data_IF_515940595135
#
_entry.id   IF_515940595135
#
_cell.length_a   1.000
_cell.length_b   1.000
_cell.length_c   1.000
_cell.angle_alpha   90.00
_cell.angle_beta   90.00
_cell.angle_gamma   90.00
#
_symmetry.space_group_name_H-M   'P 1'
#
loop_
_entity.id
_entity.type
_entity.pdbx_description
1 polymer ?
#
# COMPACT_ATOMS: atom_id res chain seq x y z
N UNK A 1 9.00 -34.74 64.24
CA UNK A 1 9.55 -33.10 63.90
C UNK A 1 9.22 -33.35 62.18
N UNK A 2 9.85 -34.59 61.65
CA UNK A 2 10.54 -34.55 59.84
C UNK A 2 9.08 -34.63 59.25
N UNK A 3 8.15 -35.13 59.64
CA UNK A 3 6.87 -34.84 58.56
C UNK A 3 6.13 -33.43 58.77
N UNK A 4 6.24 -32.53 59.31
CA UNK A 4 5.59 -31.86 59.64
C UNK A 4 6.28 -30.20 58.54
N UNK A 5 7.40 -30.45 58.24
CA UNK A 5 8.32 -29.56 57.48
C UNK A 5 7.69 -29.97 56.43
N UNK A 6 7.48 -31.11 55.53
CA UNK A 6 7.70 -31.32 54.33
C UNK A 6 6.76 -31.04 53.61
N UNK A 7 5.26 -30.98 54.53
CA UNK A 7 3.70 -30.64 54.05
C UNK A 7 3.68 -28.60 54.03
N UNK A 8 4.48 -27.94 54.97
CA UNK A 8 4.65 -26.23 54.51
C UNK A 8 5.52 -25.86 53.39
N UNK A 9 6.56 -27.06 52.99
CA UNK A 9 7.51 -26.72 51.97
C UNK A 9 6.74 -27.15 50.66
N UNK A 10 6.09 -27.95 50.36
CA UNK A 10 4.76 -28.16 49.58
C UNK A 10 4.24 -27.43 48.81
N UNK A 11 3.58 -26.64 50.10
CA UNK A 11 2.24 -26.01 50.33
C UNK A 11 2.90 -24.36 49.58
N UNK A 12 3.84 -23.81 50.07
CA UNK A 12 4.69 -22.52 49.41
C UNK A 12 4.97 -22.75 48.05
N UNK A 13 5.78 -23.82 47.52
CA UNK A 13 6.20 -23.85 46.55
C UNK A 13 4.45 -24.22 45.34
N UNK A 14 3.46 -24.52 45.74
CA UNK A 14 2.88 -24.59 45.04
C UNK A 14 1.79 -23.05 44.83
N UNK A 15 1.62 -22.18 45.93
CA UNK A 15 1.75 -20.92 46.01
C UNK A 15 2.39 -20.38 44.84
N UNK A 16 3.49 -20.26 45.20
CA UNK A 16 4.42 -19.40 43.92
C UNK A 16 4.16 -20.33 42.64
N UNK A 17 4.19 -21.82 42.46
CA UNK A 17 3.64 -21.74 40.55
C UNK A 17 2.46 -21.04 40.67
N UNK A 18 1.60 -21.21 41.46
CA UNK A 18 0.24 -20.66 40.66
C UNK A 18 0.39 -19.02 40.29
N UNK A 19 1.21 -18.38 41.67
CA UNK A 19 1.38 -16.96 41.33
C UNK A 19 2.08 -16.97 39.99
N UNK A 20 3.20 -17.66 39.58
CA UNK A 20 3.88 -17.46 38.37
C UNK A 20 2.96 -18.27 37.10
N UNK A 21 1.95 -18.81 37.46
CA UNK A 21 1.19 -19.11 35.72
C UNK A 21 0.01 -17.95 36.06
N UNK A 22 -0.44 -17.32 36.96
CA UNK A 22 -1.16 -16.14 36.79
C UNK A 22 -0.71 -14.98 36.24
N UNK A 23 0.81 -14.74 36.64
CA UNK A 23 1.49 -13.88 36.16
C UNK A 23 2.08 -14.12 34.43
N UNK A 24 2.34 -15.30 34.28
CA UNK A 24 2.01 -15.50 33.12
C UNK A 24 1.22 -15.22 32.23
N UNK A 25 0.01 -15.60 32.82
CA UNK A 25 -1.42 -15.28 31.87
C UNK A 25 -1.58 -13.73 31.82
N UNK A 26 -1.51 -13.44 32.53
CA UNK A 26 -1.71 -11.69 32.70
C UNK A 26 -0.82 -10.69 31.70
N UNK A 27 0.55 -11.69 31.22
CA UNK A 27 1.13 -10.81 30.70
C UNK A 27 1.01 -11.16 29.09
N UNK A 28 0.80 -12.62 28.69
CA UNK A 28 0.08 -13.10 27.80
C UNK A 28 -1.35 -12.52 27.46
N UNK A 29 -2.05 -12.18 28.57
CA UNK A 29 -3.60 -11.71 27.64
C UNK A 29 -2.92 -10.08 27.85
N UNK A 30 -2.48 -9.44 28.57
CA UNK A 30 -1.79 -7.81 28.02
C UNK A 30 -0.92 -7.79 26.91
N UNK A 31 -0.02 -8.84 26.53
CA UNK A 31 0.16 -9.22 25.41
C UNK A 31 -0.55 -8.94 23.75
N UNK A 32 -2.05 -10.19 23.87
CA UNK A 32 -2.73 -10.08 22.95
C UNK A 32 -3.46 -9.17 22.85
N UNK A 33 -3.86 -8.02 23.87
CA UNK A 33 -4.84 -6.81 24.08
C UNK A 33 -3.36 -6.21 23.40
N UNK A 34 -2.00 -5.74 23.88
CA UNK A 34 -1.76 -4.98 23.13
C UNK A 34 -1.58 -5.12 21.34
N UNK A 35 -1.48 -6.36 20.67
CA UNK A 35 -1.41 -7.36 19.23
C UNK A 35 -2.50 -6.38 18.71
N UNK A 36 -4.16 -6.76 19.30
CA UNK A 36 -5.01 -6.23 18.92
C UNK A 36 -5.39 -4.64 19.39
N UNK A 37 -4.37 -4.31 20.38
CA UNK A 37 -4.89 -2.74 20.27
C UNK A 37 -4.03 -1.31 19.16
N UNK A 38 -3.38 -2.59 18.20
CA UNK A 38 -2.63 -2.22 16.77
C UNK A 38 -4.00 -2.29 16.10
N UNK A 39 -4.90 -1.65 16.04
CA UNK A 39 -6.22 -1.11 15.80
C UNK A 39 -5.61 0.04 14.81
N UNK A 40 -5.59 0.18 13.59
CA UNK A 40 -4.39 1.26 13.05
C UNK A 40 -5.38 2.52 12.89
N UNK A 41 -5.04 3.33 13.33
CA UNK A 41 -5.61 4.97 13.62
C UNK A 41 -6.64 5.11 12.29
N UNK A 42 -7.82 5.20 12.16
CA UNK A 42 -8.71 5.19 10.87
C UNK A 42 -8.13 6.56 10.48
N UNK A 43 -8.08 6.38 9.00
CA UNK A 43 -8.13 8.06 8.40
C UNK A 43 -8.46 8.90 8.89
N UNK A 44 -8.44 10.24 9.05
CA UNK A 44 -9.05 11.17 9.41
C UNK A 44 -9.77 11.69 8.34
N UNK A 45 -9.53 11.60 6.89
CA UNK A 45 -9.73 12.35 5.80
C UNK A 45 -9.81 11.26 4.87
N UNK A 46 -10.69 10.61 4.06
CA UNK A 46 -10.58 10.00 2.62
C UNK A 46 -9.51 10.53 2.16
N UNK A 47 -8.55 9.17 1.58
CA UNK A 47 -7.68 9.87 0.38
C UNK A 47 -8.41 10.28 -0.79
N UNK A 48 -7.88 10.89 -1.61
CA UNK A 48 -7.55 11.40 -3.35
C UNK A 48 -6.74 10.91 -4.06
N UNK A 49 -6.94 9.98 -5.27
CA UNK A 49 -6.77 9.47 -6.58
C UNK A 49 -6.36 10.83 -7.04
N UNK A 50 -4.92 10.37 -7.30
CA UNK A 50 -4.24 12.01 -8.32
C UNK A 50 -5.07 11.41 -9.52
N UNK A 51 -5.28 12.34 -10.52
CA UNK A 51 -5.87 12.98 -11.67
C UNK A 51 -4.95 11.94 -12.23
N UNK A 52 -5.49 11.39 -13.18
CA UNK A 52 -5.20 10.54 -14.10
C UNK A 52 -3.53 11.28 -14.94
N UNK A 53 -4.32 12.37 -15.33
CA UNK A 53 -3.28 13.32 -16.25
C UNK A 53 -1.96 13.17 -15.55
N UNK A 54 -1.96 13.63 -14.18
CA UNK A 54 -0.54 13.44 -13.16
C UNK A 54 -0.10 12.32 -13.43
N UNK A 55 -0.32 11.04 -14.05
CA UNK A 55 0.16 10.33 -14.13
C UNK A 55 0.75 9.76 -15.60
N UNK A 56 1.91 10.18 -15.99
CA UNK A 56 2.94 10.07 -17.55
C UNK A 56 3.45 8.31 -17.44
N UNK A 57 2.87 7.58 -18.28
CA UNK A 57 3.54 6.60 -18.59
C UNK A 57 4.59 6.62 -19.32
N UNK A 58 5.93 6.72 -19.04
CA UNK A 58 7.04 6.51 -19.25
C UNK A 58 8.08 5.18 -20.37
N UNK A 59 7.27 4.13 -20.08
CA UNK A 59 7.89 3.13 -20.38
C UNK A 59 7.03 2.32 -22.21
N UNK A 60 7.87 1.64 -22.58
CA UNK A 60 7.59 0.95 -23.62
C UNK A 60 6.62 -0.56 -23.48
N UNK A 61 6.47 -0.77 -22.40
CA UNK A 61 5.51 -1.98 -22.00
C UNK A 61 4.20 -1.34 -21.18
N UNK A 62 4.27 -0.03 -20.82
CA UNK A 62 3.18 0.84 -20.51
C UNK A 62 2.68 1.37 -21.13
N UNK A 63 3.72 2.37 -22.23
CA UNK A 63 3.34 2.97 -23.24
C UNK A 63 2.38 2.52 -24.25
N UNK A 64 2.38 0.87 -24.06
CA UNK A 64 1.71 0.01 -24.90
C UNK A 64 0.04 -0.32 -24.43
N UNK A 65 -0.25 0.09 -22.94
CA UNK A 65 -1.55 -0.35 -22.26
C UNK A 65 -2.05 1.49 -23.18
N UNK A 66 -1.09 2.71 -22.94
CA UNK A 66 -2.07 3.94 -23.23
C UNK A 66 -1.92 4.29 -24.58
N UNK A 67 -0.73 4.06 -25.15
CA UNK A 67 -1.34 3.50 -26.96
C UNK A 67 -2.35 2.83 -27.32
N UNK A 68 -2.13 1.47 -26.63
CA UNK A 68 -3.40 0.73 -27.21
C UNK A 68 -4.77 0.80 -26.74
N UNK A 69 -4.85 1.87 -25.40
CA UNK A 69 -6.07 2.84 -25.27
C UNK A 69 -6.63 4.02 -26.18
N UNK A 70 -5.50 4.48 -26.79
CA UNK A 70 -5.33 5.89 -27.72
C UNK A 70 -5.91 5.27 -28.86
N UNK A 71 -5.43 4.04 -29.20
CA UNK A 71 -5.74 3.15 -30.92
C UNK A 71 -6.83 3.15 -30.74
N UNK A 72 -7.63 2.53 -29.76
CA UNK A 72 -9.17 2.29 -29.76
C UNK A 72 -9.84 3.45 -29.50
N UNK A 73 -9.78 4.33 -28.52
CA UNK A 73 -10.40 5.92 -29.18
C UNK A 73 -9.65 6.97 -28.19
N UNK A 74 -9.10 8.44 -29.06
CA UNK A 74 -8.35 9.11 -28.42
C UNK A 74 -9.55 10.02 -28.10
N UNK A 75 -10.61 9.56 -27.96
CA UNK A 75 -11.32 10.68 -27.07
C UNK A 75 -12.05 9.98 -25.58
N UNK A 76 -11.22 8.67 -24.93
CA UNK A 76 -11.64 8.61 -23.86
C UNK A 76 -10.80 9.09 -22.51
N UNK A 77 -11.43 9.44 -21.92
CA UNK A 77 -10.60 10.25 -21.16
C UNK A 77 -10.89 9.20 -19.16
N UNK A 78 -9.87 9.43 -18.37
CA UNK A 78 -10.17 9.01 -17.07
C UNK A 78 -11.09 9.36 -16.46
N UNK A 79 -11.86 9.05 -15.85
CA UNK A 79 -13.25 9.53 -14.78
C UNK A 79 -12.21 9.48 -13.60
N UNK A 80 -12.77 10.47 -12.66
CA UNK A 80 -12.04 10.65 -11.57
C UNK A 80 -13.16 10.38 -10.50
N UNK A 81 -12.76 9.51 -9.59
CA UNK A 81 -13.62 9.01 -8.80
C UNK A 81 -13.74 10.01 -7.39
N UNK A 82 -14.63 10.63 -7.53
CA UNK A 82 -15.12 11.26 -5.78
C UNK A 82 -15.77 10.69 -4.74
N UNK A 83 -15.44 10.91 -3.77
CA UNK A 83 -15.86 10.53 -2.98
C UNK A 83 -16.45 11.79 -1.47
N UNK A 84 -17.74 11.47 -1.71
CA UNK A 84 -18.49 12.40 -0.88
C UNK A 84 -18.55 12.05 0.34
N UNK A 85 -18.93 12.98 1.43
CA UNK A 85 -18.61 13.02 2.90
C UNK A 85 -19.80 11.66 3.57
N UNK A 86 -20.53 11.60 2.72
CA UNK A 86 -22.06 10.79 2.87
C UNK A 86 -21.35 9.19 2.36
N UNK A 87 -20.74 9.29 1.62
CA UNK A 87 -20.34 7.58 0.91
C UNK A 87 -19.75 7.41 1.29
N UNK A 88 -18.28 8.30 1.99
CA UNK A 88 -17.31 7.53 2.78
C UNK A 88 -17.81 7.08 3.92
N UNK A 89 -18.51 7.52 4.59
CA UNK A 89 -19.57 7.00 5.61
C UNK A 89 -19.67 5.34 5.15
N UNK A 90 -20.76 5.15 4.17
CA UNK A 90 -20.87 4.59 4.11
C UNK A 90 -19.88 3.24 3.67
N UNK A 91 -18.73 3.81 3.07
CA UNK A 91 -18.08 2.72 2.69
C UNK A 91 -16.87 2.30 3.90
N UNK A 92 -16.72 3.03 4.87
CA UNK A 92 -16.07 2.65 5.96
C UNK A 92 -16.99 1.77 7.06
N UNK A 93 -18.20 2.18 6.93
CA UNK A 93 -18.82 0.73 7.93
C UNK A 93 -19.02 -0.73 6.98
N UNK A 94 -18.75 -0.57 5.68
CA UNK A 94 -18.62 -1.73 4.58
C UNK A 94 -17.28 -1.99 4.85
N UNK A 95 -15.88 -1.51 5.07
CA UNK A 95 -14.52 -2.03 5.45
C UNK A 95 -14.73 -2.35 6.78
N UNK A 96 -15.09 -2.02 7.85
CA UNK A 96 -15.01 -2.70 8.90
C UNK A 96 -16.09 -3.86 8.96
N UNK A 97 -17.03 -4.57 8.02
CA UNK A 97 -17.36 -5.71 8.19
C UNK A 97 -16.33 -6.56 7.20
N UNK A 98 -15.26 -6.50 6.83
CA UNK A 98 -14.44 -7.21 5.82
C UNK A 98 -14.86 -7.50 4.98
N UNK A 99 -15.32 -6.94 4.12
CA UNK A 99 -15.74 -7.67 2.45
C UNK A 99 -14.84 -8.65 2.08
N UNK A 100 -15.56 -9.52 1.27
CA UNK A 100 -14.40 -10.66 0.32
C UNK A 100 -14.39 -10.04 -0.75
N UNK A 101 -12.80 -8.81 -0.75
CA UNK A 101 -12.44 -8.69 -1.87
C UNK A 101 -12.39 -9.25 -3.56
N UNK A 102 -12.32 -10.26 -3.22
CA UNK A 102 -12.36 -10.90 -4.62
C UNK A 102 -14.04 -10.88 -5.48
N UNK A 103 -15.02 -10.61 -4.53
CA UNK A 103 -16.53 -10.39 -5.25
C UNK A 103 -16.93 -8.90 -5.05
N UNK A 104 -15.66 -7.65 -4.71
CA UNK A 104 -16.35 -6.43 -4.66
C UNK A 104 -15.69 -5.67 -6.45
N UNK A 105 -16.58 -5.34 -6.79
CA UNK A 105 -15.99 -4.44 -8.12
C UNK A 105 -15.31 -3.49 -7.72
N UNK A 106 -15.01 -2.64 -9.46
CA UNK A 106 -13.58 -2.13 -8.95
C UNK A 106 -13.62 -0.55 -8.35
N UNK A 107 -15.07 -0.35 -9.06
CA UNK A 107 -15.28 0.78 -8.04
C UNK A 107 -15.87 1.06 -6.39
N UNK A 108 -15.89 -0.18 -6.04
CA UNK A 108 -16.05 -0.65 -4.76
C UNK A 108 -15.09 -0.79 -3.59
N UNK A 109 -13.78 -1.29 -4.53
CA UNK A 109 -12.40 -1.83 -4.25
C UNK A 109 -11.93 0.10 -4.32
N UNK A 110 -12.07 0.71 -5.59
CA UNK A 110 -11.69 2.16 -5.44
C UNK A 110 -11.71 2.69 -4.01
N UNK A 111 -13.02 2.79 -3.78
CA UNK A 111 -13.85 3.53 -2.84
C UNK A 111 -13.39 2.90 -1.25
N UNK A 112 -13.44 2.00 -1.16
CA UNK A 112 -12.49 1.17 -0.12
C UNK A 112 -11.67 1.82 0.09
N UNK A 113 -10.78 1.53 -0.86
CA UNK A 113 -9.10 2.09 -0.63
C UNK A 113 -9.10 3.45 -0.04
N UNK A 114 -9.87 4.49 -0.57
CA UNK A 114 -10.01 5.62 -0.55
C UNK A 114 -10.53 6.11 0.93
N UNK A 115 -10.99 5.26 1.67
CA UNK A 115 -11.52 5.45 3.01
C UNK A 115 -10.39 4.76 3.83
N UNK A 116 -10.00 3.59 3.49
CA UNK A 116 -8.79 2.80 4.11
C UNK A 116 -7.50 3.31 4.08
N UNK A 117 -7.08 3.28 3.05
CA UNK A 117 -5.85 3.34 3.15
C UNK A 117 -4.72 2.02 2.90
N UNK A 118 -5.39 1.07 2.90
CA UNK A 118 -4.86 -0.36 3.20
C UNK A 118 -4.33 -0.59 2.23
N UNK A 119 -2.85 -1.61 2.50
CA UNK A 119 -2.50 -2.03 1.61
C UNK A 119 -2.86 -3.04 0.32
N UNK A 120 -3.63 -3.91 0.91
CA UNK A 120 -4.01 -5.02 0.89
C UNK A 120 -5.31 -4.86 0.06
N UNK A 121 -5.87 -3.38 -0.36
CA UNK A 121 -6.93 -3.26 -1.15
C UNK A 121 -6.93 -2.73 -2.39
N UNK A 122 -5.06 -2.25 -2.25
CA UNK A 122 -4.59 -1.67 -3.30
C UNK A 122 -3.93 -3.10 -4.20
N UNK A 123 -3.55 -4.07 -3.52
CA UNK A 123 -3.22 -4.82 -4.05
C UNK A 123 -4.25 -5.68 -5.16
N UNK A 124 -5.31 -5.46 -4.71
CA UNK A 124 -7.08 -6.24 -5.25
C UNK A 124 -7.09 -5.43 -6.56
N UNK A 125 -6.98 -3.92 -6.24
CA UNK A 125 -6.89 -2.56 -7.64
C UNK A 125 -5.85 -3.34 -8.45
N UNK A 126 -4.52 -3.71 -7.73
CA UNK A 126 -3.37 -4.35 -9.00
C UNK A 126 -4.03 -5.55 -9.63
N UNK A 127 -4.39 -6.42 -9.21
CA UNK A 127 -4.91 -7.80 -9.93
C UNK A 127 -6.13 -7.13 -10.83
N UNK A 128 -7.09 -6.29 -10.54
CA UNK A 128 -8.04 -6.25 -11.27
C UNK A 128 -7.56 -4.97 -12.66
N UNK A 129 -6.73 -4.19 -12.31
CA UNK A 129 -5.65 -3.26 -13.27
C UNK A 129 -5.12 -4.66 -14.39
N UNK A 130 -4.69 -5.94 -13.40
CA UNK A 130 -4.26 -6.95 -14.46
C UNK A 130 -5.18 -7.79 -15.59
N UNK A 131 -5.85 -8.06 -14.72
CA UNK A 131 -7.40 -8.94 -15.74
C UNK A 131 -7.88 -7.80 -16.52
N UNK A 132 -7.80 -6.24 -16.69
CA UNK A 132 -8.26 -5.58 -17.37
C UNK A 132 -7.37 -5.82 -18.38
N UNK A 133 -5.84 -5.45 -18.15
CA UNK A 133 -4.98 -5.72 -19.93
C UNK A 133 -4.94 -6.77 -20.16
N UNK A 134 -4.86 -7.95 -19.43
CA UNK A 134 -5.78 -9.26 -20.03
C UNK A 134 -6.68 -9.22 -21.12
N UNK A 135 -8.01 -8.98 -20.53
CA UNK A 135 -8.86 -8.92 -21.37
C UNK A 135 -8.88 -8.08 -22.74
N UNK A 136 -8.35 -6.73 -22.86
CA UNK A 136 -7.66 -5.94 -23.59
C UNK A 136 -6.95 -6.19 -24.98
N UNK A 137 -5.74 -7.29 -24.15
CA UNK A 137 -5.04 -7.93 -25.03
C UNK A 137 -5.57 -8.98 -25.25
N UNK A 138 -6.66 -10.03 -25.17
CA UNK A 138 -7.59 -10.73 -26.46
C UNK A 138 -8.40 -9.92 -26.69
N UNK A 139 -8.66 -8.55 -26.58
CA UNK A 139 -9.91 -8.21 -27.86
C UNK A 139 -9.22 -6.84 -27.53
N UNK A 140 -8.77 -6.16 -28.54
CA UNK A 140 -7.58 -4.75 -28.69
C UNK A 140 -8.98 -4.18 -29.06
N UNK A 141 -9.71 -4.38 -29.51
CA UNK A 141 -11.12 -3.21 -29.99
C UNK A 141 -12.08 -2.95 -28.88
N UNK A 142 -11.73 -3.85 -28.27
CA UNK A 142 -12.94 -2.92 -27.07
C UNK A 142 -12.71 -1.93 -26.37
N UNK A 143 -13.36 -1.20 -26.57
CA UNK A 143 -13.85 0.29 -26.03
C UNK A 143 -13.85 0.04 -24.32
N UNK A 144 -14.88 -0.79 -23.98
CA UNK A 144 -15.04 -0.50 -22.86
C UNK A 144 -14.08 -1.20 -21.98
N UNK A 145 -13.24 -2.29 -22.66
CA UNK A 145 -12.09 -3.16 -21.51
C UNK A 145 -10.88 -1.81 -22.18
N UNK A 146 -10.96 -0.83 -22.83
CA UNK A 146 -9.83 0.26 -22.50
C UNK A 146 -10.31 1.05 -21.47
N UNK A 147 -11.63 1.55 -21.41
CA UNK A 147 -12.25 2.64 -21.01
C UNK A 147 -12.14 1.88 -19.60
N UNK A 148 -12.33 0.90 -18.87
CA UNK A 148 -11.83 0.16 -17.78
C UNK A 148 -10.57 0.24 -17.70
N UNK A 149 -9.64 -0.01 -18.37
CA UNK A 149 -8.21 0.30 -18.23
C UNK A 149 -7.60 1.33 -18.06
N UNK A 150 -8.24 2.45 -18.63
CA UNK A 150 -7.34 3.58 -18.74
C UNK A 150 -8.09 4.09 -17.32
N UNK A 151 -9.09 3.95 -16.36
CA UNK A 151 -9.81 3.99 -15.45
C UNK A 151 -8.44 4.08 -14.08
N UNK A 152 -8.21 2.89 -14.33
CA UNK A 152 -7.14 2.07 -13.31
C UNK A 152 -5.86 3.19 -13.41
N UNK A 153 -5.30 4.10 -14.01
CA UNK A 153 -4.14 5.19 -14.14
C UNK A 153 -4.60 5.84 -13.29
N UNK A 154 -5.64 6.27 -12.47
CA UNK A 154 -5.60 7.23 -11.14
C UNK A 154 -5.58 6.38 -10.25
N UNK A 155 -5.73 5.03 -10.52
CA UNK A 155 -5.70 4.16 -8.77
C UNK A 155 -4.31 4.27 -8.54
N UNK A 156 -2.94 4.46 -9.50
CA UNK A 156 -1.65 4.65 -9.48
C UNK A 156 -0.78 5.28 -8.03
N UNK A 157 -1.88 6.20 -7.79
CA UNK A 157 -1.16 6.84 -6.59
C UNK A 157 -2.07 8.05 -5.87
N UNK A 158 -2.46 8.00 -4.52
CA UNK A 158 -3.34 8.59 -4.23
C UNK A 158 -2.66 9.60 -3.23
N UNK A 159 -3.23 10.53 -2.63
CA UNK A 159 -2.38 11.56 -1.68
C UNK A 159 -3.78 12.27 -0.79
N UNK A 160 -2.87 12.53 0.40
CA UNK A 160 -3.96 13.48 1.38
C UNK A 160 -2.87 14.25 2.47
N UNK A 161 -3.04 15.74 2.12
CA UNK A 161 -2.03 16.38 2.66
C UNK A 161 -0.29 16.50 1.94
N UNK A 162 0.55 15.96 2.74
CA UNK A 162 1.71 15.52 2.42
C UNK A 162 1.87 13.96 2.62
N UNK A 163 0.58 13.32 2.92
CA UNK A 163 1.10 11.89 2.48
C UNK A 163 1.04 11.56 1.11
N UNK A 164 2.03 10.59 0.62
CA UNK A 164 1.76 10.05 -0.50
C UNK A 164 1.56 8.81 -0.97
N UNK A 165 0.87 7.95 -1.46
CA UNK A 165 0.28 6.92 -1.42
C UNK A 165 1.07 5.98 -3.09
N UNK A 166 1.55 5.37 -2.94
CA UNK A 166 2.26 4.65 -4.60
C UNK A 166 1.50 3.53 -4.37
N UNK A 167 0.51 2.63 -5.07
CA UNK A 167 -0.54 1.93 -5.08
C UNK A 167 0.10 1.01 -5.99
N UNK A 168 0.47 1.27 -7.26
CA UNK A 168 0.04 0.30 -8.85
C UNK A 168 1.67 0.21 -8.86
N UNK A 169 2.87 -0.87 -9.55
CA UNK A 169 4.07 -0.90 -9.74
C UNK A 169 4.16 -1.05 -11.38
N UNK A 170 3.66 0.44 -11.59
CA UNK A 170 3.62 0.63 -13.06
C UNK A 170 4.45 2.15 -13.32
N UNK A 171 5.34 1.36 -14.61
CA UNK A 171 6.69 2.23 -14.71
C UNK A 171 6.06 4.07 -15.67
N UNK A 172 6.01 4.62 -14.72
CA UNK A 172 5.39 6.08 -14.85
C UNK A 172 6.19 7.02 -14.34
N UNK A 173 5.82 8.43 -14.27
CA UNK A 173 6.09 9.54 -13.95
C UNK A 173 4.52 10.06 -13.38
N UNK A 174 4.91 10.17 -12.15
CA UNK A 174 3.73 10.64 -11.03
C UNK A 174 3.76 12.30 -10.90
N UNK A 175 3.47 13.21 -11.43
CA UNK A 175 3.21 14.43 -11.00
C UNK A 175 2.13 14.92 -9.99
N UNK A 176 3.33 15.16 -9.10
CA UNK A 176 1.98 15.51 -7.38
C UNK A 176 1.68 17.08 -7.47
N UNK A 177 0.66 17.95 -7.37
CA UNK A 177 0.14 19.18 -7.27
C UNK A 177 -0.51 19.51 -6.77
N UNK A 178 -0.55 19.36 -5.35
CA UNK A 178 -1.73 19.65 -4.35
C UNK A 178 -1.21 20.96 -3.90
N UNK A 179 -2.28 21.41 -2.81
CA UNK A 179 -1.80 22.79 -2.01
C UNK A 179 -0.78 22.59 -1.23
N UNK A 180 -0.86 21.19 -0.48
CA UNK A 180 0.40 20.62 0.68
C UNK A 180 1.36 20.27 0.02
N UNK A 181 1.30 19.78 -0.95
CA UNK A 181 2.41 18.50 -1.58
C UNK A 181 2.73 19.37 -3.06
N UNK A 182 3.94 19.64 -3.98
CA UNK A 182 4.84 19.23 -5.16
C UNK A 182 6.11 18.68 -5.07
N UNK A 183 6.36 17.39 -5.98
CA UNK A 183 6.90 16.55 -6.44
C UNK A 183 6.42 15.92 -7.68
N UNK A 184 7.58 15.59 -8.30
CA UNK A 184 7.58 14.50 -9.12
C UNK A 184 8.23 13.13 -8.69
N UNK A 185 7.38 12.13 -8.92
CA UNK A 185 7.91 10.49 -8.78
C UNK A 185 7.99 9.93 -9.84
N UNK A 186 9.32 9.79 -10.32
CA UNK A 186 9.96 8.81 -11.56
C UNK A 186 9.92 7.38 -10.64
N UNK A 187 8.60 6.30 -11.07
CA UNK A 187 8.76 4.84 -10.73
C UNK A 187 9.37 3.85 -12.37
N UNK A 188 10.24 3.23 -12.22
CA UNK A 188 11.38 2.88 -13.01
C UNK A 188 11.14 1.60 -12.52
N UNK A 189 10.85 0.33 -13.58
CA UNK A 189 11.77 -1.04 -13.40
C UNK A 189 12.91 -1.36 -13.99
N UNK A 190 13.65 -1.60 -13.95
CA UNK A 190 15.29 -2.07 -14.52
C UNK A 190 15.49 -2.95 -14.17
N UNK A 191 15.75 -4.18 -15.08
CA UNK A 191 16.84 -4.94 -14.50
C UNK A 191 16.67 -5.98 -13.25
N UNK A 192 14.96 -6.21 -13.23
CA UNK A 192 14.40 -6.94 -11.56
C UNK A 192 14.52 -5.92 -10.36
N UNK A 193 14.76 -4.85 -10.53
CA UNK A 193 14.79 -3.42 -9.87
C UNK A 193 13.23 -2.74 -10.05
N UNK A 194 12.90 -2.45 -8.93
CA UNK A 194 11.72 -0.72 -8.82
C UNK A 194 12.46 0.01 -8.04
N UNK A 195 12.82 1.18 -8.86
CA UNK A 195 13.54 2.59 -8.28
C UNK A 195 12.06 3.36 -8.77
N UNK A 196 12.18 4.22 -7.70
CA UNK A 196 11.75 5.58 -7.13
C UNK A 196 12.60 6.67 -6.88
N UNK A 197 12.43 7.69 -7.86
CA UNK A 197 13.03 8.95 -8.24
C UNK A 197 12.61 10.09 -7.65
N UNK A 198 12.78 10.56 -6.40
CA UNK A 198 11.57 11.79 -6.26
C UNK A 198 12.62 13.13 -6.49
N UNK A 199 11.78 14.39 -7.38
CA UNK A 199 12.05 15.64 -7.78
C UNK A 199 11.11 16.51 -7.50
N UNK A 200 11.44 17.74 -7.92
CA UNK A 200 10.63 18.91 -7.97
C UNK A 200 10.36 19.03 -6.82
N UNK A 201 11.27 19.59 -6.10
CA UNK A 201 10.99 19.85 -4.22
C UNK A 201 11.70 21.05 -3.98
N UNK A 202 10.82 22.30 -3.27
CA UNK A 202 12.27 23.57 -3.03
C UNK A 202 13.71 22.85 -3.03
N UNK A 203 14.54 24.11 -3.05
CA UNK A 203 15.81 24.00 -2.51
C UNK A 203 16.23 23.13 -1.24
N UNK A 204 15.25 23.80 -0.04
CA UNK A 204 15.23 23.37 1.12
C UNK A 204 14.87 21.82 0.89
N UNK A 205 14.65 21.39 0.27
CA UNK A 205 13.48 19.70 0.20
C UNK A 205 12.02 20.27 0.82
N UNK A 206 11.20 19.21 0.99
CA UNK A 206 10.03 19.59 1.54
C UNK A 206 9.48 18.26 2.22
N UNK A 207 8.52 18.26 3.34
CA UNK A 207 8.23 17.20 4.29
C UNK A 207 7.35 16.34 3.00
N UNK A 208 7.35 15.05 2.62
CA UNK A 208 6.48 14.21 1.99
C UNK A 208 6.69 13.00 2.94
N UNK A 209 5.24 12.03 3.72
CA UNK A 209 5.36 11.29 4.26
C UNK A 209 4.97 9.87 2.55
N UNK A 210 6.05 9.33 2.59
CA UNK A 210 5.86 8.00 1.23
C UNK A 210 5.45 6.68 1.79
N UNK A 211 4.23 6.33 1.20
CA UNK A 211 3.48 5.00 1.38
C UNK A 211 3.74 4.33 0.19
N UNK A 212 4.70 3.29 0.56
CA UNK A 212 4.91 2.56 -0.57
C UNK A 212 4.49 1.13 -0.52
N UNK A 213 3.87 0.79 -1.42
CA UNK A 213 3.37 -0.34 -1.39
C UNK A 213 4.34 -1.46 -1.95
N UNK A 214 4.75 -2.48 -1.20
CA UNK A 214 5.70 -3.67 -1.57
C UNK A 214 5.05 -4.65 -2.22
N UNK A 215 5.84 -5.20 -3.49
CA UNK A 215 5.36 -6.34 -4.12
C UNK A 215 5.35 -7.54 -2.92
N UNK A 216 4.69 -8.81 -3.30
CA UNK A 216 4.72 -9.84 -2.33
C UNK A 216 5.91 -10.00 -2.70
N UNK A 217 6.50 -10.76 -1.79
CA UNK A 217 8.49 -11.57 -1.50
C UNK A 217 9.33 -10.16 -1.24
N UNK A 218 9.00 -8.89 -1.50
CA UNK A 218 9.91 -7.85 -0.91
C UNK A 218 9.95 -7.64 0.48
N UNK A 219 10.58 -7.82 0.97
CA UNK A 219 10.68 -7.69 2.64
C UNK A 219 10.69 -5.77 3.03
N UNK A 220 10.57 -5.30 3.93
CA UNK A 220 10.75 -3.75 4.26
C UNK A 220 12.33 -3.31 4.39
N UNK A 221 12.97 -4.27 4.90
CA UNK A 221 14.23 -4.23 5.16
C UNK A 221 15.29 -4.44 4.47
N UNK A 222 14.96 -4.82 3.09
CA UNK A 222 15.29 -5.11 1.36
C UNK A 222 15.07 -3.84 0.37
N UNK A 223 14.51 -2.60 1.47
CA UNK A 223 14.36 -1.50 0.52
C UNK A 223 15.86 -0.67 1.05
N UNK A 224 15.91 0.07 -0.02
CA UNK A 224 17.08 0.75 0.22
C UNK A 224 17.05 2.49 -0.01
N UNK A 225 17.79 3.38 0.57
CA UNK A 225 17.55 4.78 0.20
C UNK A 225 19.06 5.58 0.11
N UNK A 226 19.34 6.07 -1.45
CA UNK A 226 19.92 6.90 -1.79
C UNK A 226 21.61 5.85 -1.36
N UNK A 227 21.37 4.31 -1.65
CA UNK A 227 22.22 3.30 -1.78
C UNK A 227 22.45 2.96 -0.97
N UNK A 228 21.61 3.19 0.32
CA UNK A 228 21.82 2.67 1.76
C UNK A 228 20.56 2.08 2.37
N UNK A 229 20.77 0.74 3.15
CA UNK A 229 19.86 -0.08 3.16
C UNK A 229 18.79 0.59 4.70
N UNK A 230 17.48 1.03 4.20
CA UNK A 230 16.59 1.39 5.12
C UNK A 230 16.59 0.75 6.70
N UNK A 231 16.86 1.42 7.67
CA UNK A 231 17.06 0.98 8.65
C UNK A 231 15.72 1.05 9.87
N UNK A 232 15.11 0.38 10.32
CA UNK A 232 14.09 0.49 10.89
C UNK A 232 13.01 0.85 10.10
N UNK A 233 12.80 0.02 9.12
CA UNK A 233 11.45 0.40 8.34
C UNK A 233 10.16 0.71 9.18
N UNK A 234 9.33 1.52 8.83
CA UNK A 234 7.94 1.32 9.41
C UNK A 234 7.14 0.93 8.29
N UNK A 235 6.17 0.01 8.48
CA UNK A 235 4.94 -0.49 8.21
C UNK A 235 3.34 0.06 8.59
N UNK A 236 3.11 1.09 7.64
CA UNK A 236 1.60 1.26 8.64
C UNK A 236 0.36 1.04 7.31
N UNK A 237 -0.89 0.66 7.55
CA UNK A 237 -1.30 -0.24 6.65
C UNK A 237 -0.99 -1.23 5.42
N UNK A 238 -0.44 -2.04 5.64
CA UNK A 238 0.29 -2.82 4.98
C UNK A 238 1.59 -2.05 3.96
N UNK A 239 2.03 -0.68 3.96
CA UNK A 239 2.72 0.25 3.22
C UNK A 239 4.21 0.35 4.08
N UNK A 240 5.03 0.40 3.08
CA UNK A 240 6.18 0.83 3.55
C UNK A 240 6.38 2.43 3.94
N UNK A 241 6.28 2.92 4.96
CA UNK A 241 6.56 4.24 5.30
C UNK A 241 8.06 4.84 5.72
N UNK A 242 8.31 5.90 4.78
CA UNK A 242 9.15 6.54 4.81
C UNK A 242 8.87 8.23 5.06
N UNK A 243 8.92 8.96 6.19
CA UNK A 243 8.75 10.04 6.62
C UNK A 243 9.74 10.99 7.14
N UNK A 244 10.02 11.58 5.90
CA UNK A 244 11.03 12.54 6.08
C UNK A 244 11.24 13.93 5.27
N UNK A 245 11.91 14.71 5.23
CA UNK A 245 12.02 16.07 4.45
C UNK A 245 13.03 15.01 3.23
N UNK A 246 12.30 15.12 2.03
CA UNK A 246 12.74 14.62 0.79
C UNK A 246 13.60 15.83 -0.05
N UNK A 247 14.76 15.41 -0.68
CA UNK A 247 15.51 16.45 -1.75
C UNK A 247 15.34 16.05 -3.04
N UNK A 248 15.50 16.83 -4.49
CA UNK A 248 15.83 16.65 -5.67
C UNK A 248 16.55 15.53 -5.84
N UNK A 249 16.31 14.43 -6.40
CA UNK A 249 17.38 13.27 -6.86
C UNK A 249 17.61 12.32 -6.09
N UNK A 250 16.57 12.44 -4.65
CA UNK A 250 16.54 11.10 -3.89
C UNK A 250 16.11 9.87 -4.77
N UNK A 251 16.26 8.67 -4.50
CA UNK A 251 16.24 7.72 -4.57
C UNK A 251 15.92 6.33 -3.51
N UNK A 252 14.90 5.70 -3.80
CA UNK A 252 14.18 5.07 -2.84
C UNK A 252 14.31 3.66 -4.17
N UNK A 253 14.89 2.47 -4.05
CA UNK A 253 14.63 1.35 -4.42
C UNK A 253 14.55 0.01 -3.77
N UNK A 254 14.14 -1.30 -4.58
CA UNK A 254 14.40 -2.89 -3.56
C UNK A 254 14.64 -3.65 -5.21
N UNK A 255 15.27 -4.22 -4.99
CA UNK A 255 14.74 -5.82 -5.95
C UNK A 255 14.19 -6.73 -5.93
N UNK A 256 13.21 -6.88 -7.01
CA UNK A 256 12.22 -7.88 -7.25
C UNK A 256 12.72 -9.33 -6.83
N UNK A 257 12.25 -10.31 -6.60
CA UNK A 257 12.69 -11.47 -6.03
C UNK A 257 12.55 -12.29 -7.73
N UNK A 258 13.28 -13.43 -7.76
CA UNK A 258 13.31 -14.17 -9.02
C UNK A 258 12.12 -15.08 -9.06
N UNK A 259 11.97 -14.90 -10.49
CA UNK A 259 10.74 -15.44 -10.91
C UNK A 259 10.73 -17.19 -9.95
N UNK A 260 11.65 -17.60 -9.91
CA UNK A 260 12.02 -18.81 -9.86
C UNK A 260 11.49 -19.00 -8.40
N UNK A 261 11.10 -18.24 -7.56
CA UNK A 261 10.48 -18.22 -5.86
C UNK A 261 9.36 -18.25 -6.16
N UNK A 262 8.53 -17.67 -7.05
CA UNK A 262 6.66 -17.40 -7.10
C UNK A 262 6.59 -18.87 -7.74
N UNK A 263 7.12 -19.74 -8.27
CA UNK A 263 6.47 -21.06 -8.49
C UNK A 263 7.11 -22.20 -8.33
N UNK A 264 6.73 -22.33 -6.94
CA UNK A 264 7.15 -24.08 -6.14
C UNK A 264 6.88 -24.75 -7.13
N UNK A 265 8.25 -25.66 -7.48
CA UNK A 265 8.14 -26.88 -7.89
C UNK A 265 7.57 -28.12 -6.99
#
# INVERSE_FOLDING_TARGET
MRRLVSSAFAATVAVFARRAVVGALVVLTALCVAVEAQAETPLRRPLSFLPAASVLVVTPGAANVVERVMQVSPYLAPQADTLTAHSARAFRRLAARQPDLARCSADTLARLFLVTGEAHIAAALDRERLRRDSLLSANPTDRSAAQALLNTLGWVAASEGTDLYVNLPVDCMINVATPALRCTVDQIREMGRVKYRLSGFPQHGSALRLHLRLPAGVEPDQVFLNGRRLLAPQIERGYLVVDRAWRNNEELYYDLPERKQLFGE
#
